data_IF_821154773900
#
_entry.id   IF_821154773900
#
_cell.length_a   1.000
_cell.length_b   1.000
_cell.length_c   1.000
_cell.angle_alpha   90.00
_cell.angle_beta   90.00
_cell.angle_gamma   90.00
#
_symmetry.space_group_name_H-M   'P 1'
#
loop_
_entity.id
_entity.type
_entity.pdbx_description
1 polymer ?
#
# COMPACT_ATOMS: atom_id res chain seq x y z
N UNK A 1 23.24 -19.93 -14.57
CA UNK A 1 22.96 -20.65 -13.06
C UNK A 1 22.66 -19.32 -12.00
N UNK A 2 21.32 -19.20 -11.55
CA UNK A 2 21.01 -19.87 -9.91
C UNK A 2 21.49 -19.52 -9.08
N UNK A 3 22.03 -19.01 -8.40
CA UNK A 3 21.01 -19.15 -7.25
C UNK A 3 20.88 -18.24 -6.45
N UNK A 4 19.19 -17.18 -6.05
CA UNK A 4 18.80 -17.27 -4.86
C UNK A 4 19.66 -16.91 -3.43
N UNK A 5 19.08 -15.76 -3.36
CA UNK A 5 19.63 -15.75 -2.06
C UNK A 5 18.16 -15.22 -1.13
N UNK A 6 17.41 -16.21 -0.35
CA UNK A 6 16.62 -15.92 0.02
C UNK A 6 16.38 -16.74 1.21
N UNK A 7 16.72 -16.18 2.52
CA UNK A 7 16.31 -16.79 3.83
C UNK A 7 16.94 -15.82 4.72
N UNK A 8 16.34 -15.10 5.59
CA UNK A 8 15.98 -15.18 6.91
C UNK A 8 14.80 -14.26 7.92
N UNK A 9 13.47 -15.04 7.77
CA UNK A 9 13.21 -15.32 9.21
C UNK A 9 13.34 -13.86 10.08
N UNK A 10 11.92 -12.83 9.71
CA UNK A 10 11.90 -12.41 11.07
C UNK A 10 10.49 -13.59 11.66
N UNK A 11 10.58 -14.07 13.11
CA UNK A 11 9.69 -14.79 13.53
C UNK A 11 9.23 -13.75 14.48
N UNK A 12 7.81 -13.48 14.08
CA UNK A 12 6.86 -12.94 15.46
C UNK A 12 6.90 -13.44 16.65
N UNK A 13 6.61 -12.11 17.21
CA UNK A 13 6.86 -11.85 19.18
C UNK A 13 5.65 -11.79 19.14
N UNK A 14 4.20 -12.49 19.42
CA UNK A 14 3.37 -11.81 19.84
C UNK A 14 3.61 -11.85 21.40
N UNK A 15 3.15 -10.52 22.39
CA UNK A 15 3.18 -10.52 23.64
C UNK A 15 2.24 -9.18 23.85
N UNK A 16 1.46 -8.73 24.67
CA UNK A 16 0.55 -8.22 25.07
C UNK A 16 -1.09 -7.96 25.26
N UNK A 17 -1.33 -8.27 26.58
CA UNK A 17 -2.60 -8.04 27.89
C UNK A 17 -4.33 -8.36 27.28
N UNK A 18 -4.30 -9.45 27.72
CA UNK A 18 -5.79 -10.05 28.17
C UNK A 18 -6.55 -8.92 28.90
N UNK A 19 -7.25 -8.61 28.36
CA UNK A 19 -8.56 -7.83 29.03
C UNK A 19 -9.88 -8.44 28.89
N UNK A 20 -10.43 -9.09 30.02
CA UNK A 20 -11.89 -9.91 30.29
C UNK A 20 -12.26 -8.88 30.97
N UNK A 21 -12.88 -7.75 30.59
CA UNK A 21 -14.30 -7.35 31.36
C UNK A 21 -15.55 -8.21 31.21
N UNK A 22 -16.09 -8.39 32.37
CA UNK A 22 -17.15 -9.12 32.36
C UNK A 22 -18.38 -8.37 32.67
N UNK A 23 -19.40 -8.59 32.33
CA UNK A 23 -21.11 -7.99 32.18
C UNK A 23 -22.12 -8.14 31.42
N UNK A 24 -22.55 -8.72 32.41
CA UNK A 24 -24.33 -8.76 31.50
C UNK A 24 -24.73 -9.42 30.82
N UNK A 25 -25.13 -10.97 30.45
CA UNK A 25 -26.53 -11.23 29.48
C UNK A 25 -27.69 -11.20 30.49
N UNK A 26 -28.88 -10.23 30.01
CA UNK A 26 -30.31 -10.45 30.36
C UNK A 26 -31.16 -11.10 29.33
N UNK A 27 -30.93 -12.33 29.40
CA UNK A 27 -31.77 -13.59 28.64
C UNK A 27 -33.17 -12.81 28.00
N UNK A 28 -33.63 -12.35 26.69
CA UNK A 28 -34.78 -12.40 26.78
C UNK A 28 -35.20 -13.22 25.49
N UNK A 29 -36.68 -13.67 25.50
CA UNK A 29 -37.23 -14.89 25.52
C UNK A 29 -37.82 -14.77 24.23
N UNK A 30 -37.21 -14.89 22.61
CA UNK A 30 -38.45 -14.67 21.59
C UNK A 30 -38.93 -15.95 20.85
N UNK A 31 -39.95 -15.90 21.11
CA UNK A 31 -40.80 -17.14 20.06
C UNK A 31 -40.19 -17.07 18.77
N UNK A 32 -40.11 -18.86 18.73
CA UNK A 32 -39.77 -18.81 17.23
C UNK A 32 -40.68 -18.51 16.19
N UNK A 33 -39.95 -18.70 14.86
CA UNK A 33 -40.76 -17.83 13.42
C UNK A 33 -41.46 -19.32 13.11
N UNK A 34 -42.77 -18.74 12.89
CA UNK A 34 -43.27 -19.88 12.14
C UNK A 34 -42.73 -20.05 10.47
N UNK A 35 -41.87 -21.52 10.27
CA UNK A 35 -41.75 -21.64 9.10
C UNK A 35 -42.66 -21.48 7.78
N UNK A 36 -42.94 -21.14 6.41
CA UNK A 36 -43.99 -21.14 5.92
C UNK A 36 -43.18 -22.10 4.56
N UNK A 37 -43.53 -23.28 3.87
CA UNK A 37 -42.88 -24.22 3.15
C UNK A 37 -43.14 -23.68 2.18
N UNK A 38 -41.87 -23.83 1.20
CA UNK A 38 -42.05 -23.34 -0.29
C UNK A 38 -40.85 -22.22 -0.50
N UNK A 39 -39.37 -22.86 -0.07
CA UNK A 39 -38.69 -23.52 -1.11
C UNK A 39 -38.27 -22.09 -2.98
N UNK A 40 -37.16 -21.58 -3.05
CA UNK A 40 -35.54 -22.19 -2.70
C UNK A 40 -34.87 -21.02 -2.92
N UNK A 41 -33.36 -21.19 -2.09
CA UNK A 41 -32.52 -20.85 -1.99
C UNK A 41 -31.92 -19.65 -2.56
N UNK A 42 -31.49 -18.79 -1.16
CA UNK A 42 -31.03 -17.97 -1.27
C UNK A 42 -29.53 -18.47 -1.64
N UNK A 43 -28.40 -17.78 -3.01
CA UNK A 43 -27.34 -18.24 -3.21
C UNK A 43 -26.00 -18.04 -1.75
N UNK A 44 -26.53 -18.87 -1.20
CA UNK A 44 -25.78 -17.89 0.49
C UNK A 44 -24.56 -19.47 0.56
N UNK A 45 -23.84 -19.54 -0.69
CA UNK A 45 -22.44 -20.53 -0.35
C UNK A 45 -21.54 -19.97 -1.54
N UNK A 46 -21.32 -18.63 -0.78
CA UNK A 46 -19.86 -18.30 -1.38
C UNK A 46 -18.82 -17.82 -0.09
N UNK A 47 -18.04 -19.79 -0.56
CA UNK A 47 -17.52 -20.12 0.36
C UNK A 47 -16.35 -18.88 0.64
N UNK A 48 -16.40 -18.36 2.13
CA UNK A 48 -15.13 -17.40 3.06
C UNK A 48 -13.83 -17.47 2.41
N UNK A 49 -13.36 -18.24 1.99
CA UNK A 49 -11.83 -18.73 1.60
C UNK A 49 -11.56 -17.87 0.16
N UNK A 50 -12.91 -17.87 -0.71
CA UNK A 50 -12.50 -17.38 -2.38
C UNK A 50 -12.55 -15.89 -2.34
N UNK A 51 -13.40 -15.37 -1.23
CA UNK A 51 -13.24 -14.05 -0.87
C UNK A 51 -12.19 -12.90 -0.38
N UNK A 52 -11.97 -14.29 0.55
CA UNK A 52 -10.16 -14.19 1.30
C UNK A 52 -8.66 -13.75 -0.17
N UNK A 53 -8.87 -15.40 -0.38
CA UNK A 53 -8.19 -15.10 -1.70
C UNK A 53 -7.56 -14.34 -2.57
N UNK A 54 -9.09 -13.74 -3.10
CA UNK A 54 -9.06 -12.64 -4.32
C UNK A 54 -9.03 -11.05 -3.47
N UNK A 55 -9.07 -11.10 -2.32
CA UNK A 55 -8.46 -9.66 -1.06
C UNK A 55 -7.06 -9.73 -1.61
N UNK A 56 -6.73 -10.79 -0.54
CA UNK A 56 -5.09 -10.94 -0.47
C UNK A 56 -4.25 -10.85 -1.95
N UNK A 57 -4.92 -11.47 -3.05
CA UNK A 57 -4.33 -10.88 -4.77
C UNK A 57 -4.56 -9.53 -4.94
N UNK A 58 -5.62 -8.61 -4.55
CA UNK A 58 -5.23 -7.28 -4.61
C UNK A 58 -4.43 -6.78 -4.04
N UNK A 59 -4.41 -7.07 -2.49
CA UNK A 59 -3.00 -6.16 -1.90
C UNK A 59 -2.18 -7.05 -2.74
N UNK A 60 -1.70 -7.78 -2.76
CA UNK A 60 -0.34 -7.85 -3.57
C UNK A 60 0.13 -7.36 -4.90
N UNK A 61 -1.42 -7.06 -5.80
CA UNK A 61 -1.08 -6.18 -6.80
C UNK A 61 -0.97 -5.06 -7.14
N UNK A 62 -1.31 -4.12 -5.79
CA UNK A 62 -1.24 -2.93 -5.05
C UNK A 62 -0.14 -2.38 -4.81
N UNK A 63 0.59 -3.67 -3.91
CA UNK A 63 1.97 -3.50 -3.43
C UNK A 63 2.92 -3.45 -4.20
N UNK A 64 2.64 -4.43 -5.41
CA UNK A 64 3.62 -4.76 -6.24
C UNK A 64 3.72 -3.50 -7.31
N UNK A 65 2.38 -2.67 -7.32
CA UNK A 65 2.17 -1.65 -8.55
C UNK A 65 2.99 -0.21 -7.63
N UNK A 66 2.63 -0.26 -6.25
CA UNK A 66 3.11 0.80 -5.42
C UNK A 66 4.66 0.67 -5.58
N UNK A 67 5.25 -0.42 -5.73
CA UNK A 67 7.28 -0.18 -5.71
C UNK A 67 7.30 0.06 -7.14
N UNK A 68 6.87 -0.70 -8.21
CA UNK A 68 7.47 -0.10 -9.43
C UNK A 68 7.53 1.19 -9.48
N UNK A 69 5.80 1.84 -9.15
CA UNK A 69 6.02 3.06 -9.46
C UNK A 69 6.78 4.01 -8.31
N UNK A 70 7.12 3.43 -7.62
CA UNK A 70 8.11 4.34 -6.56
C UNK A 70 9.96 4.39 -7.21
N UNK A 71 9.97 2.83 -7.62
CA UNK A 71 11.47 3.11 -8.53
C UNK A 71 11.35 3.73 -9.81
N UNK A 72 10.35 3.92 -10.54
CA UNK A 72 9.87 4.26 -11.88
C UNK A 72 10.08 6.23 -11.34
N UNK A 73 9.74 6.40 -10.22
CA UNK A 73 9.77 8.16 -9.92
C UNK A 73 10.95 8.25 -9.30
N UNK A 74 11.74 7.25 -8.44
CA UNK A 74 13.07 7.44 -8.03
C UNK A 74 13.96 7.93 -9.14
N UNK A 75 14.05 6.62 -10.31
CA UNK A 75 15.07 6.85 -11.69
C UNK A 75 14.86 7.99 -12.47
N UNK A 76 13.21 8.96 -12.35
CA UNK A 76 13.04 9.86 -12.54
C UNK A 76 13.61 10.81 -12.30
N UNK A 77 13.76 11.11 -10.82
CA UNK A 77 14.07 12.34 -9.85
C UNK A 77 16.06 12.11 -9.72
N UNK A 78 16.44 10.99 -9.79
CA UNK A 78 18.07 10.83 -10.04
C UNK A 78 18.36 11.39 -11.68
N UNK A 79 17.37 11.30 -12.59
CA UNK A 79 17.63 11.90 -13.74
C UNK A 79 17.82 13.12 -13.98
N UNK A 80 16.23 13.81 -13.50
CA UNK A 80 16.47 15.31 -13.02
C UNK A 80 17.05 16.25 -12.16
N UNK A 81 17.72 15.51 -11.37
CA UNK A 81 18.95 15.84 -10.56
C UNK A 81 19.84 15.89 -10.97
N UNK A 82 20.45 14.92 -11.89
CA UNK A 82 21.58 14.81 -12.15
C UNK A 82 21.64 15.63 -14.09
N UNK A 83 20.63 16.27 -14.38
CA UNK A 83 20.37 16.88 -15.38
C UNK A 83 20.61 18.71 -15.16
N UNK A 84 19.56 18.72 -13.71
CA UNK A 84 19.93 20.10 -13.33
C UNK A 84 21.29 20.38 -12.80
N UNK A 85 22.06 19.32 -12.32
CA UNK A 85 23.45 19.85 -11.87
C UNK A 85 24.31 20.10 -13.12
N UNK A 86 23.73 18.90 -14.10
CA UNK A 86 25.05 19.61 -15.31
C UNK A 86 24.78 20.53 -16.27
N UNK A 87 23.28 21.37 -15.77
CA UNK A 87 22.55 22.85 -16.43
C UNK A 87 23.28 23.62 -15.45
N UNK A 88 23.59 23.57 -14.05
CA UNK A 88 24.22 24.79 -13.24
C UNK A 88 25.23 25.06 -13.30
N UNK A 89 26.16 23.68 -13.44
CA UNK A 89 27.91 23.44 -13.61
C UNK A 89 28.05 24.28 -14.75
N UNK A 90 27.29 24.05 -15.75
CA UNK A 90 27.29 24.77 -17.49
C UNK A 90 27.04 26.60 -16.85
N UNK A 91 26.24 27.26 -16.36
CA UNK A 91 25.78 28.35 -15.88
C UNK A 91 27.14 29.49 -15.55
N UNK A 92 26.86 30.65 -15.70
CA UNK A 92 28.31 31.14 -15.37
C UNK A 92 27.42 31.65 -13.59
N UNK A 93 27.99 32.18 -13.10
CA UNK A 93 27.87 32.18 -11.35
C UNK A 93 27.02 33.31 -10.75
N UNK A 94 26.29 34.10 -11.82
CA UNK A 94 25.88 35.10 -11.62
C UNK A 94 24.44 35.16 -12.69
N UNK A 95 24.05 34.01 -13.40
CA UNK A 95 22.80 33.87 -14.04
C UNK A 95 22.62 32.72 -14.03
N UNK A 96 20.88 32.11 -13.40
CA UNK A 96 20.30 31.29 -13.12
C UNK A 96 19.42 31.11 -14.88
N UNK A 97 18.87 30.30 -14.93
CA UNK A 97 18.51 30.10 -16.22
C UNK A 97 16.87 29.67 -15.89
N UNK A 98 16.11 30.32 -16.22
CA UNK A 98 14.29 30.34 -15.97
C UNK A 98 14.46 28.29 -15.75
N UNK A 99 15.01 27.53 -17.17
CA UNK A 99 14.67 26.54 -17.09
C UNK A 99 14.76 25.55 -16.33
N UNK A 100 16.46 26.17 -15.18
CA UNK A 100 16.99 25.78 -14.05
C UNK A 100 15.49 25.56 -13.13
N UNK A 101 15.31 26.54 -12.32
CA UNK A 101 14.35 27.03 -11.93
C UNK A 101 13.38 26.43 -12.19
N UNK A 102 12.40 25.74 -12.91
CA UNK A 102 11.25 24.73 -13.43
C UNK A 102 11.80 23.77 -13.17
N UNK A 103 12.63 22.95 -13.75
CA UNK A 103 13.32 21.73 -13.16
C UNK A 103 13.71 21.63 -11.90
N UNK A 104 14.03 22.35 -10.91
CA UNK A 104 13.79 22.30 -9.72
C UNK A 104 12.82 21.74 -9.13
N UNK A 105 11.77 23.00 -9.51
CA UNK A 105 10.31 22.57 -8.90
C UNK A 105 9.89 21.44 -9.48
N UNK A 106 9.87 20.59 -10.53
CA UNK A 106 9.57 19.26 -11.22
C UNK A 106 10.26 18.58 -10.12
N UNK A 107 11.55 18.71 -9.76
CA UNK A 107 12.14 17.77 -8.65
C UNK A 107 11.78 18.01 -7.13
N UNK A 108 11.20 19.07 -6.82
CA UNK A 108 10.32 19.05 -5.80
C UNK A 108 9.27 18.46 -5.52
N UNK A 109 8.40 18.60 -6.42
CA UNK A 109 7.01 18.09 -6.82
C UNK A 109 7.22 16.72 -6.92
N UNK A 110 8.21 15.85 -7.13
CA UNK A 110 8.68 14.77 -7.83
C UNK A 110 8.97 13.99 -6.15
N UNK A 111 9.82 14.82 -5.51
CA UNK A 111 10.59 14.63 -4.55
C UNK A 111 9.23 14.14 -3.34
N UNK A 112 8.68 14.96 -3.10
CA UNK A 112 7.26 14.96 -2.58
C UNK A 112 6.51 13.98 -2.56
N UNK A 113 5.91 13.69 -3.86
CA UNK A 113 5.11 12.57 -4.06
C UNK A 113 5.95 11.05 -4.01
N UNK A 114 6.95 11.10 -3.97
CA UNK A 114 7.84 9.93 -4.06
C UNK A 114 7.94 9.83 -2.43
N UNK A 115 8.34 10.62 -1.17
CA UNK A 115 8.33 10.66 -0.33
C UNK A 115 6.53 10.41 0.92
N UNK A 116 5.61 10.97 -0.16
CA UNK A 116 4.24 10.59 0.41
C UNK A 116 3.60 8.91 0.29
N UNK A 117 4.22 8.40 -1.19
CA UNK A 117 3.89 7.14 -1.71
C UNK A 117 4.68 6.15 -1.00
N UNK A 118 5.93 6.36 -0.33
CA UNK A 118 6.71 6.01 0.79
C UNK A 118 6.08 5.41 2.37
N UNK A 119 5.12 5.98 2.36
CA UNK A 119 4.44 5.87 4.04
C UNK A 119 3.54 4.79 4.15
N UNK A 120 2.96 4.25 2.83
CA UNK A 120 2.00 3.39 3.26
C UNK A 120 0.51 3.91 2.74
#
# INVERSE_FOLDING_TARGET
MRMLRVAMMGVVLMMGVSGRVSGGEPKQFTPPPQRFPGQGHQPDDMSPNIDSRRAEQQEEVRSTERQKRLVADTDKLLALATDLKQQVDKTNKNILSVDVIKKADEIEKLAHSVKERMKG
#
